data_IF_525283770384
#
_entry.id   IF_525283770384
#
_cell.length_a   1.000
_cell.length_b   1.000
_cell.length_c   1.000
_cell.angle_alpha   90.00
_cell.angle_beta   90.00
_cell.angle_gamma   90.00
#
_symmetry.space_group_name_H-M   'P 1'
#
loop_
_entity.id
_entity.type
_entity.pdbx_description
1 polymer ?
#
# COMPACT_ATOMS: atom_id res chain seq x y z
N UNK A 1 7.54 52.45 -37.98
CA UNK A 1 7.32 51.77 -36.85
C UNK A 1 6.84 50.56 -37.16
N UNK A 2 7.93 49.74 -37.86
CA UNK A 2 8.02 48.22 -38.45
C UNK A 2 8.64 47.45 -37.12
N UNK A 3 8.30 46.70 -36.09
CA UNK A 3 8.84 46.18 -35.07
C UNK A 3 9.02 44.52 -35.72
N UNK A 4 10.51 44.76 -36.41
CA UNK A 4 11.07 42.92 -37.27
C UNK A 4 11.39 42.71 -35.57
N UNK A 5 10.46 41.57 -35.65
CA UNK A 5 10.16 40.10 -34.92
C UNK A 5 11.48 39.54 -35.79
N UNK A 6 12.66 40.02 -35.02
CA UNK A 6 14.15 39.07 -35.63
C UNK A 6 14.02 37.96 -34.83
N UNK A 7 13.35 36.67 -35.83
CA UNK A 7 12.90 35.65 -35.58
C UNK A 7 14.02 35.05 -35.86
N UNK A 8 15.12 34.80 -34.54
CA UNK A 8 16.18 33.91 -34.38
C UNK A 8 16.25 32.55 -34.67
N UNK A 9 16.67 32.36 -35.63
CA UNK A 9 16.55 30.48 -35.63
C UNK A 9 17.63 30.40 -34.97
N UNK A 10 17.09 29.66 -33.88
CA UNK A 10 17.65 29.31 -32.60
C UNK A 10 18.55 27.57 -33.49
N UNK A 11 19.91 27.87 -33.85
CA UNK A 11 20.87 27.07 -34.46
C UNK A 11 20.68 25.66 -33.37
N UNK A 12 20.72 24.32 -33.82
CA UNK A 12 20.46 23.26 -33.22
C UNK A 12 22.05 23.24 -32.53
N UNK A 13 22.91 23.73 -32.68
CA UNK A 13 23.86 23.19 -32.21
C UNK A 13 24.12 24.83 -31.12
N UNK A 14 23.87 25.62 -31.07
CA UNK A 14 23.27 26.73 -29.65
C UNK A 14 22.35 25.95 -28.51
N UNK A 15 21.33 25.45 -29.05
CA UNK A 15 20.60 24.54 -28.32
C UNK A 15 21.58 23.12 -27.90
N UNK A 16 21.98 22.56 -28.36
CA UNK A 16 23.09 21.53 -27.88
C UNK A 16 23.89 22.21 -27.05
N UNK A 17 24.56 23.53 -26.74
CA UNK A 17 25.71 23.94 -26.05
C UNK A 17 24.91 24.41 -24.69
N UNK A 18 23.68 24.97 -24.68
CA UNK A 18 22.86 25.09 -23.56
C UNK A 18 22.55 24.15 -22.79
N UNK A 19 22.15 22.90 -23.73
CA UNK A 19 21.63 21.69 -23.03
C UNK A 19 22.91 21.26 -22.30
N UNK A 20 24.21 21.00 -23.15
CA UNK A 20 25.66 20.96 -22.80
C UNK A 20 26.07 21.37 -21.12
N UNK A 21 26.15 22.47 -21.34
CA UNK A 21 26.55 23.92 -20.38
C UNK A 21 25.34 23.05 -19.00
N UNK A 22 24.18 23.28 -19.42
CA UNK A 22 23.37 22.81 -17.78
C UNK A 22 23.50 21.60 -17.77
N UNK A 23 23.67 20.60 -18.15
CA UNK A 23 24.31 19.11 -18.11
C UNK A 23 25.54 18.98 -17.05
N UNK A 24 26.26 20.08 -17.69
CA UNK A 24 27.51 20.18 -16.92
C UNK A 24 27.60 20.48 -15.34
N UNK A 25 26.96 21.89 -15.56
CA UNK A 25 26.23 22.69 -14.17
C UNK A 25 25.95 21.64 -13.13
N UNK A 26 24.88 20.38 -13.85
CA UNK A 26 24.41 19.52 -12.87
C UNK A 26 24.85 18.78 -12.29
N UNK A 27 25.95 18.08 -13.36
CA UNK A 27 27.48 17.45 -12.23
C UNK A 27 28.02 17.96 -11.71
N UNK A 28 28.45 19.53 -12.16
CA UNK A 28 29.26 20.02 -11.01
C UNK A 28 29.08 20.20 -9.86
N UNK A 29 27.56 20.89 -9.98
CA UNK A 29 26.41 20.92 -8.62
C UNK A 29 25.95 19.54 -7.87
N UNK A 30 26.39 18.19 -8.57
CA UNK A 30 26.07 16.84 -7.24
C UNK A 30 27.26 16.83 -6.89
N UNK A 31 28.94 17.02 -8.18
CA UNK A 31 30.09 16.90 -6.94
C UNK A 31 30.29 17.63 -6.05
N UNK A 32 29.46 18.98 -6.13
CA UNK A 32 30.26 19.80 -5.13
C UNK A 32 28.81 19.79 -3.23
N UNK A 33 27.93 19.13 -3.98
CA UNK A 33 26.97 18.80 -3.03
C UNK A 33 27.39 17.36 -1.99
N UNK A 34 28.52 16.32 -2.83
CA UNK A 34 29.08 15.57 -2.11
C UNK A 34 29.98 16.12 -1.24
N UNK A 35 31.07 16.69 -1.80
CA UNK A 35 32.07 17.20 -0.89
C UNK A 35 31.22 17.97 0.13
N UNK A 36 30.44 18.87 -0.04
CA UNK A 36 29.64 19.90 1.39
C UNK A 36 29.35 18.65 2.26
N UNK A 37 28.48 17.57 1.61
CA UNK A 37 27.89 16.49 2.65
C UNK A 37 29.18 16.01 3.50
N UNK A 38 30.06 15.60 2.52
CA UNK A 38 31.46 14.71 3.26
C UNK A 38 31.96 15.87 4.58
N UNK A 39 32.51 17.22 4.24
CA UNK A 39 32.78 18.31 5.01
C UNK A 39 31.78 18.14 6.62
N UNK A 40 30.73 18.00 6.07
CA UNK A 40 29.74 18.45 7.05
C UNK A 40 29.47 17.54 7.94
N UNK A 41 29.76 16.39 7.24
CA UNK A 41 29.43 14.77 8.00
C UNK A 41 31.04 14.98 9.16
N UNK A 42 32.24 15.26 8.54
CA UNK A 42 33.15 14.85 9.20
C UNK A 42 33.06 15.92 10.12
N UNK A 43 32.85 17.15 9.95
CA UNK A 43 32.52 18.66 11.24
C UNK A 43 31.65 18.58 12.31
N UNK A 44 30.70 17.67 12.18
CA UNK A 44 29.27 17.65 12.64
C UNK A 44 28.60 16.00 13.15
N UNK A 45 30.01 15.12 13.14
CA UNK A 45 29.76 13.67 13.74
C UNK A 45 28.97 14.00 14.87
N UNK A 46 29.52 14.19 15.18
CA UNK A 46 28.46 14.36 17.27
C UNK A 46 26.99 14.50 16.75
N UNK A 47 26.66 14.96 15.74
CA UNK A 47 25.57 15.52 15.51
C UNK A 47 25.04 14.42 14.56
N UNK A 48 25.36 14.12 13.53
CA UNK A 48 25.08 12.54 12.69
C UNK A 48 24.89 11.35 13.96
N UNK A 49 26.22 11.31 15.00
CA UNK A 49 25.63 9.80 15.87
C UNK A 49 24.14 10.43 16.66
N UNK A 50 24.35 11.53 17.05
CA UNK A 50 22.70 11.39 17.84
C UNK A 50 21.28 11.03 16.81
N UNK A 51 21.67 12.01 15.82
CA UNK A 51 20.44 11.87 14.31
C UNK A 51 20.45 10.26 13.86
N UNK A 52 21.17 9.17 14.00
CA UNK A 52 21.28 8.24 13.63
C UNK A 52 20.65 7.23 14.80
N UNK A 53 21.03 7.80 16.54
CA UNK A 53 20.74 6.97 17.65
C UNK A 53 19.17 7.11 17.64
N UNK A 54 19.06 8.34 17.28
CA UNK A 54 17.43 8.77 17.53
C UNK A 54 16.89 8.01 16.10
N UNK A 55 16.85 8.20 14.92
CA UNK A 55 16.81 6.94 13.82
C UNK A 55 16.36 5.80 14.28
N UNK A 56 17.30 4.90 14.96
CA UNK A 56 17.37 3.85 15.29
C UNK A 56 16.06 3.60 16.47
N UNK A 57 15.99 4.41 17.59
CA UNK A 57 15.58 4.27 18.36
C UNK A 57 13.98 4.46 18.17
N UNK A 58 13.60 5.56 16.92
CA UNK A 58 12.44 5.87 16.10
C UNK A 58 12.08 4.18 15.49
N UNK A 59 13.04 3.69 14.81
CA UNK A 59 12.36 2.34 14.23
C UNK A 59 12.31 1.12 14.41
N UNK A 60 12.86 1.18 16.38
CA UNK A 60 12.86 0.13 17.19
C UNK A 60 11.44 0.36 17.42
N UNK A 61 10.74 1.66 17.68
CA UNK A 61 9.51 2.34 18.60
C UNK A 61 8.50 1.41 17.54
N UNK A 62 8.94 1.86 15.95
CA UNK A 62 7.74 1.65 14.82
C UNK A 62 7.94 -0.11 14.98
N UNK A 63 9.20 -0.78 14.39
CA UNK A 63 9.10 -2.20 14.53
C UNK A 63 8.08 -2.67 16.07
N UNK A 64 7.75 -2.93 16.76
CA UNK A 64 6.88 -2.94 17.41
C UNK A 64 5.89 -3.92 16.88
N UNK A 65 5.31 -5.11 17.63
CA UNK A 65 4.44 -6.04 16.92
C UNK A 65 2.93 -5.34 16.98
N UNK A 66 2.72 -4.32 18.02
CA UNK A 66 1.63 -3.77 18.08
C UNK A 66 0.81 -2.56 16.92
N UNK A 67 2.37 -2.43 16.08
CA UNK A 67 2.15 -1.96 14.72
C UNK A 67 2.05 -2.67 13.57
N UNK A 68 2.50 -4.51 13.96
CA UNK A 68 2.31 -5.13 12.25
C UNK A 68 0.87 -5.06 11.93
N UNK A 69 0.97 -5.17 10.65
CA UNK A 69 -0.40 -5.49 10.57
C UNK A 69 -0.21 -6.70 9.28
N UNK A 70 -1.29 -7.85 9.91
CA UNK A 70 -1.04 -9.15 8.99
C UNK A 70 -2.58 -9.09 8.00
N UNK A 71 -2.13 -9.66 7.26
CA UNK A 71 -3.03 -9.76 5.95
C UNK A 71 -3.60 -11.04 5.50
N UNK A 72 -4.41 -11.39 5.82
CA UNK A 72 -4.53 -13.13 5.59
C UNK A 72 -6.29 -13.09 4.77
N UNK A 73 -5.92 -14.06 3.63
CA UNK A 73 -6.96 -14.13 2.88
C UNK A 73 -7.49 -15.76 2.84
N UNK A 74 -8.97 -15.77 3.35
CA UNK A 74 -9.81 -16.46 3.36
C UNK A 74 -10.60 -16.79 2.61
N UNK A 75 -10.34 -18.09 1.63
CA UNK A 75 -11.25 -18.52 0.52
C UNK A 75 -11.81 -19.61 1.04
N UNK A 76 -13.27 -19.71 0.71
CA UNK A 76 -14.66 -20.23 0.94
C UNK A 76 -15.61 -20.68 0.59
N UNK A 77 -16.00 -21.98 0.22
CA UNK A 77 -16.65 -22.93 -0.67
C UNK A 77 -18.25 -22.03 0.18
N UNK A 78 -18.87 -21.75 -0.45
CA UNK A 78 -19.93 -22.14 0.19
C UNK A 78 -21.36 -22.97 -0.72
N UNK A 79 -21.58 -23.72 -0.57
CA UNK A 79 -22.68 -25.30 -0.75
C UNK A 79 -24.46 -24.35 -0.35
N UNK A 80 -24.52 -23.48 -0.07
CA UNK A 80 -26.07 -23.12 0.30
C UNK A 80 -26.44 -22.14 0.06
N UNK A 81 -25.76 -20.80 -1.16
CA UNK A 81 -26.00 -18.85 -1.16
C UNK A 81 -25.56 -18.77 -2.46
N UNK A 82 -26.01 -17.42 -2.76
CA UNK A 82 -25.11 -16.53 -3.87
C UNK A 82 -23.93 -16.04 -3.40
N UNK A 83 -23.45 -15.77 -4.29
CA UNK A 83 -21.82 -14.74 -3.72
C UNK A 83 -22.06 -13.67 -3.92
N UNK A 84 -22.78 -12.94 -4.32
CA UNK A 84 -23.59 -11.57 -3.80
C UNK A 84 -24.14 -11.96 -2.47
N UNK A 85 -24.96 -13.02 -2.23
CA UNK A 85 -25.57 -12.53 -0.23
C UNK A 85 -24.59 -12.38 0.58
N UNK A 86 -23.41 -13.23 0.36
CA UNK A 86 -22.23 -13.34 1.10
C UNK A 86 -21.64 -12.19 0.78
N UNK A 87 -21.36 -11.74 0.10
CA UNK A 87 -20.21 -9.96 -0.38
C UNK A 87 -21.28 -9.24 0.45
N UNK A 88 -22.46 -9.20 0.49
CA UNK A 88 -23.24 -8.17 1.10
C UNK A 88 -23.34 -8.14 2.68
N UNK A 89 -23.61 -9.18 2.85
CA UNK A 89 -23.20 -10.15 4.53
C UNK A 89 -21.83 -9.62 4.95
N UNK A 90 -21.29 -9.70 4.45
CA UNK A 90 -19.63 -9.58 4.56
C UNK A 90 -19.56 -7.65 4.41
N UNK A 91 -19.86 -6.96 3.71
CA UNK A 91 -20.00 -5.43 3.41
C UNK A 91 -21.02 -5.09 4.91
N UNK A 92 -21.76 -5.31 5.03
CA UNK A 92 -22.95 -4.95 6.30
C UNK A 92 -21.72 -5.14 7.55
N UNK A 93 -21.26 -6.18 7.77
CA UNK A 93 -20.02 -6.82 8.76
C UNK A 93 -19.40 -5.67 8.81
N UNK A 94 -18.28 -5.53 7.97
CA UNK A 94 -17.44 -4.38 7.59
C UNK A 94 -17.58 -3.61 8.06
N UNK A 95 -18.71 -2.82 7.78
CA UNK A 95 -19.65 -1.25 8.01
C UNK A 95 -19.71 -1.19 9.93
N UNK A 96 -19.49 -2.43 10.41
CA UNK A 96 -19.86 -2.27 11.66
C UNK A 96 -18.64 -2.11 12.41
N UNK A 97 -17.16 -1.98 11.86
CA UNK A 97 -16.20 -2.18 12.32
C UNK A 97 -15.64 -0.60 13.23
N UNK A 98 -15.84 -0.01 13.84
CA UNK A 98 -15.49 0.90 14.69
C UNK A 98 -14.19 1.15 14.97
N UNK A 99 -12.92 1.21 15.05
CA UNK A 99 -11.36 1.43 16.12
C UNK A 99 -11.99 2.12 17.29
N UNK A 100 -12.68 3.52 17.01
CA UNK A 100 -12.82 3.93 18.30
C UNK A 100 -13.52 3.44 19.43
N UNK A 101 -14.79 2.48 19.18
CA UNK A 101 -15.68 1.83 19.95
C UNK A 101 -15.37 0.41 19.92
N UNK A 102 -13.63 0.32 19.74
CA UNK A 102 -13.47 -0.70 19.76
C UNK A 102 -14.10 -2.37 19.55
N UNK A 103 -14.80 -2.18 18.20
CA UNK A 103 -15.50 -3.10 17.71
C UNK A 103 -16.10 -3.61 18.37
N UNK A 104 -16.88 -2.88 19.12
CA UNK A 104 -18.09 -3.45 20.28
C UNK A 104 -19.27 -4.31 19.39
N UNK A 105 -19.85 -3.39 18.41
CA UNK A 105 -20.97 -4.01 17.44
C UNK A 105 -20.57 -5.34 16.72
N UNK A 106 -19.43 -4.78 15.72
CA UNK A 106 -18.59 -5.97 15.15
C UNK A 106 -18.60 -7.26 16.29
N UNK A 107 -17.93 -7.37 17.00
CA UNK A 107 -17.82 -8.29 18.33
C UNK A 107 -18.89 -9.15 18.45
N UNK A 108 -20.34 -8.30 18.53
CA UNK A 108 -21.61 -8.81 19.05
C UNK A 108 -22.44 -9.62 18.15
N UNK A 109 -21.96 -9.06 17.31
CA UNK A 109 -23.16 -9.49 15.72
C UNK A 109 -22.12 -10.88 15.06
N UNK A 110 -21.01 -10.88 15.45
CA UNK A 110 -19.97 -11.68 15.08
C UNK A 110 -20.02 -12.88 16.14
N UNK A 111 -20.57 -12.79 17.33
CA UNK A 111 -20.17 -13.94 18.44
C UNK A 111 -18.98 -14.27 18.80
N UNK A 112 -18.01 -13.01 18.26
CA UNK A 112 -16.66 -13.27 19.21
C UNK A 112 -16.17 -12.17 20.44
N UNK A 113 -15.25 -12.70 21.43
CA UNK A 113 -15.25 -11.87 22.51
C UNK A 113 -14.19 -10.28 21.82
N UNK A 114 -14.83 -9.56 22.87
CA UNK A 114 -14.11 -7.60 21.86
C UNK A 114 -12.84 -7.83 22.70
N UNK A 115 -12.30 -8.71 22.80
CA UNK A 115 -10.37 -8.49 23.14
C UNK A 115 -10.30 -9.00 21.60
N UNK A 116 -10.62 -10.08 20.89
CA UNK A 116 -10.40 -10.59 19.76
C UNK A 116 -11.30 -9.85 18.40
N UNK A 117 -12.42 -9.28 18.53
CA UNK A 117 -12.84 -8.43 17.90
C UNK A 117 -11.85 -6.89 17.66
N UNK A 118 -11.41 -6.28 18.46
CA UNK A 118 -10.57 -5.07 18.83
C UNK A 118 -9.32 -5.73 17.67
N UNK A 119 -9.44 -6.91 17.77
CA UNK A 119 -7.55 -7.27 16.50
C UNK A 119 -7.88 -6.97 15.18
N UNK A 120 -9.39 -7.29 14.99
CA UNK A 120 -9.75 -7.09 13.52
C UNK A 120 -9.54 -5.34 12.99
N UNK A 121 -9.00 -5.26 11.88
CA UNK A 121 -8.55 -3.77 11.35
C UNK A 121 -9.43 -3.39 10.63
N UNK A 122 -9.37 -4.66 9.49
CA UNK A 122 -10.07 -4.51 8.70
C UNK A 122 -10.97 -5.81 7.61
N UNK A 123 -12.34 -5.67 7.23
CA UNK A 123 -12.92 -7.20 6.38
C UNK A 123 -13.29 -6.53 5.13
N UNK A 124 -12.85 -7.38 3.83
CA UNK A 124 -13.14 -6.91 2.86
C UNK A 124 -13.20 -8.39 1.74
N UNK A 125 -14.74 -8.18 1.23
CA UNK A 125 -15.18 -9.54 0.67
C UNK A 125 -14.45 -9.30 -1.17
N UNK A 126 -14.19 -10.50 -1.34
CA UNK A 126 -13.40 -10.46 -2.82
C UNK A 126 -14.60 -11.57 -3.58
N UNK A 127 -14.75 -11.28 -5.31
CA UNK A 127 -14.85 -12.30 -6.05
C UNK A 127 -13.96 -13.31 -6.51
N UNK A 128 -14.41 -14.28 -6.34
CA UNK A 128 -13.34 -15.29 -7.54
C UNK A 128 -13.83 -15.73 -8.44
N UNK A 129 -13.33 -15.36 -9.64
CA UNK A 129 -13.80 -15.73 -11.64
C UNK A 129 -12.27 -16.73 -11.89
N UNK A 130 -13.34 -17.35 -12.85
CA UNK A 130 -12.21 -18.20 -13.61
C UNK A 130 -12.95 -18.21 -15.15
N UNK A 131 -11.93 -18.60 -15.95
CA UNK A 131 -12.53 -17.74 -17.25
C UNK A 131 -11.40 -18.97 -17.73
N UNK A 132 -11.77 -20.13 -18.82
CA UNK A 132 -10.56 -21.04 -19.32
C UNK A 132 -10.34 -20.43 -20.53
N UNK A 133 -10.72 -19.96 -21.18
CA UNK A 133 -10.59 -18.75 -22.56
C UNK A 133 -9.20 -18.21 -22.62
N UNK A 134 -9.35 -17.62 -21.01
CA UNK A 134 -8.21 -16.95 -20.82
C UNK A 134 -7.19 -17.47 -20.16
N UNK A 135 -7.55 -18.54 -19.58
CA UNK A 135 -6.80 -19.52 -18.61
C UNK A 135 -6.05 -18.54 -17.23
N UNK A 136 -7.61 -18.29 -17.06
CA UNK A 136 -7.76 -17.85 -15.39
C UNK A 136 -8.49 -18.80 -14.47
N UNK A 137 -8.09 -19.48 -13.63
CA UNK A 137 -8.51 -20.58 -12.71
C UNK A 137 -8.32 -19.94 -11.30
N UNK A 138 -9.41 -19.75 -10.63
CA UNK A 138 -9.83 -19.07 -9.09
C UNK A 138 -9.16 -18.23 -9.26
N UNK A 139 -9.43 -17.41 -9.69
CA UNK A 139 -8.25 -16.09 -9.46
C UNK A 139 -9.14 -14.87 -8.48
N UNK A 140 -8.51 -14.18 -7.66
CA UNK A 140 -9.16 -13.47 -6.58
C UNK A 140 -9.16 -12.22 -7.44
N UNK A 141 -10.19 -11.36 -6.92
CA UNK A 141 -10.33 -10.30 -8.05
C UNK A 141 -9.90 -9.16 -6.75
N UNK A 142 -8.90 -8.89 -6.50
CA UNK A 142 -8.48 -7.64 -5.50
C UNK A 142 -8.18 -5.98 -6.29
N UNK A 143 -8.38 -6.31 -7.54
CA UNK A 143 -8.23 -4.86 -7.94
C UNK A 143 -9.88 -4.52 -8.91
N UNK A 144 -10.40 -5.30 -8.70
CA UNK A 144 -11.67 -5.22 -9.82
C UNK A 144 -11.79 -5.16 -10.86
N UNK A 145 -10.84 -6.21 -11.77
CA UNK A 145 -10.51 -6.08 -12.97
C UNK A 145 -11.50 -7.23 -14.10
N UNK A 146 -12.06 -7.73 -13.25
CA UNK A 146 -12.59 -8.86 -13.60
C UNK A 146 -14.31 -8.71 -14.10
N UNK A 147 -14.98 -7.52 -13.97
CA UNK A 147 -16.15 -6.91 -13.55
C UNK A 147 -17.15 -7.42 -14.69
N UNK A 148 -16.32 -7.78 -15.77
CA UNK A 148 -17.32 -7.66 -16.78
C UNK A 148 -17.02 -9.67 -17.03
N UNK A 149 -16.60 -10.16 -16.21
CA UNK A 149 -16.47 -11.57 -16.08
C UNK A 149 -18.10 -12.27 -14.62
N UNK A 150 -18.08 -13.27 -15.44
CA UNK A 150 -19.43 -13.95 -14.08
C UNK A 150 -18.68 -14.62 -12.93
N UNK A 151 -18.68 -14.07 -11.78
CA UNK A 151 -18.08 -14.90 -10.78
C UNK A 151 -18.40 -15.80 -10.25
N UNK A 152 -17.33 -16.75 -9.90
CA UNK A 152 -18.05 -18.13 -9.76
C UNK A 152 -18.51 -17.48 -8.24
N UNK A 153 -20.41 -18.52 -8.38
CA UNK A 153 -21.02 -18.76 -7.33
C UNK A 153 -21.15 -19.10 -5.85
N UNK A 154 -20.40 -20.21 -6.03
CA UNK A 154 -20.01 -20.90 -5.05
C UNK A 154 -18.57 -21.00 -4.08
N UNK A 155 -17.69 -19.63 -4.29
CA UNK A 155 -16.43 -19.42 -4.26
C UNK A 155 -16.50 -17.86 -4.00
N UNK A 156 -15.94 -17.73 -2.79
CA UNK A 156 -15.69 -16.12 -2.30
C UNK A 156 -14.35 -16.13 -1.63
N UNK A 157 -13.60 -14.96 -1.71
CA UNK A 157 -12.50 -14.45 -0.68
C UNK A 157 -12.96 -13.63 0.32
N UNK A 158 -12.53 -13.98 1.76
CA UNK A 158 -12.52 -12.77 2.39
C UNK A 158 -10.57 -12.15 2.67
N UNK A 159 -10.64 -11.12 2.55
CA UNK A 159 -9.23 -10.10 3.28
C UNK A 159 -9.87 -10.14 4.76
N UNK A 160 -9.17 -10.21 6.16
CA UNK A 160 -8.97 -9.97 7.05
C UNK A 160 -7.87 -9.92 6.91
N UNK A 161 -8.03 -8.26 7.96
CA UNK A 161 -6.43 -7.66 8.32
C UNK A 161 -6.70 -7.55 9.80
N UNK A 162 -5.45 -7.95 10.76
CA UNK A 162 -5.36 -8.00 12.16
C UNK A 162 -3.98 -7.38 12.58
N UNK A 163 -4.08 -7.13 13.71
CA UNK A 163 -2.70 -6.36 14.23
C UNK A 163 -2.08 -7.87 15.00
N UNK A 164 -3.11 -8.96 15.16
CA UNK A 164 -2.65 -10.37 16.11
C UNK A 164 -2.08 -11.54 14.90
N UNK A 165 -0.98 -11.98 15.27
CA UNK A 165 -0.64 -13.09 14.70
C UNK A 165 -1.29 -14.46 14.22
N UNK A 166 -1.46 -13.99 15.89
CA UNK A 166 -2.06 -15.70 16.66
C UNK A 166 -3.40 -15.52 15.95
N UNK A 167 -3.92 -14.66 15.36
CA UNK A 167 -5.58 -15.00 15.23
C UNK A 167 -5.82 -16.00 14.01
N UNK A 168 -4.44 -16.10 13.12
CA UNK A 168 -4.53 -17.01 11.67
C UNK A 168 -4.15 -18.42 12.32
N UNK A 169 -4.23 -18.83 13.38
CA UNK A 169 -2.99 -20.10 14.42
C UNK A 169 -4.19 -21.60 13.57
N UNK A 170 -5.13 -21.38 12.99
CA UNK A 170 -6.15 -22.23 12.10
C UNK A 170 -5.24 -22.67 10.83
N UNK A 171 -4.23 -21.77 10.68
CA UNK A 171 -3.68 -21.84 9.16
C UNK A 171 -2.25 -22.66 9.24
N UNK A 172 -2.27 -23.80 10.47
CA UNK A 172 -1.27 -24.46 10.80
C UNK A 172 -1.02 -25.68 10.27
#
# INVERSE_FOLDING_TARGET
MSVEQENKELDLIDILKVFGNWIGKGFQSIGSFFVWVLKFSIKNWSILVVSVAIGVALSFYFSQPKFSKYDGVIVMENNLGSSAEFVTAIQSLASSLDPYAANALFSTRFGISSELGQKVLKLEPFYIYSNEKQGLYNVIDENKQFVDLKPIQNKFAVLIKTNDRTAFALLK
#
